data_IF_432392809499
#
_entry.id   IF_432392809499
#
_cell.length_a   1.000
_cell.length_b   1.000
_cell.length_c   1.000
_cell.angle_alpha   90.00
_cell.angle_beta   90.00
_cell.angle_gamma   90.00
#
_symmetry.space_group_name_H-M   'P 1'
#
loop_
_entity.id
_entity.type
_entity.pdbx_description
1 polymer ?
#
# COMPACT_ATOMS: atom_id res chain seq x y z
N UNK A 1 6.01 -6.85 -9.07
CA UNK A 1 5.54 -5.81 -8.45
C UNK A 1 6.45 -5.52 -7.19
N UNK A 2 6.88 -6.94 -6.11
CA UNK A 2 7.33 -6.37 -4.83
C UNK A 2 9.12 -5.67 -5.29
N UNK A 3 9.56 -6.94 -6.25
CA UNK A 3 10.44 -6.70 -6.28
C UNK A 3 11.15 -4.84 -7.08
N UNK A 4 10.46 -4.45 -7.68
CA UNK A 4 10.38 -3.03 -8.28
C UNK A 4 10.18 -2.28 -7.29
N UNK A 5 9.37 -2.43 -6.27
CA UNK A 5 9.64 -1.57 -5.59
C UNK A 5 10.61 -1.50 -4.22
N UNK A 6 11.12 -2.69 -4.10
CA UNK A 6 12.61 -3.16 -3.16
C UNK A 6 13.28 -2.06 -3.73
N UNK A 7 13.62 -1.93 -5.13
CA UNK A 7 14.38 -1.15 -6.04
C UNK A 7 14.23 0.38 -5.55
N UNK A 8 13.03 0.98 -5.37
CA UNK A 8 12.94 2.64 -5.28
C UNK A 8 12.50 2.81 -4.19
N UNK A 9 12.01 1.98 -3.44
CA UNK A 9 11.73 2.62 -2.06
C UNK A 9 12.22 3.37 -1.21
N UNK A 10 13.87 3.05 -1.42
CA UNK A 10 14.84 3.76 -0.59
C UNK A 10 15.39 4.98 -1.56
N UNK A 11 14.96 4.84 -2.54
CA UNK A 11 16.43 5.47 -3.78
C UNK A 11 16.56 7.03 -2.86
N UNK A 12 15.22 7.87 -2.34
CA UNK A 12 15.15 8.83 -1.73
C UNK A 12 16.35 9.12 -0.81
N UNK A 13 16.59 8.58 -0.15
CA UNK A 13 17.66 8.15 0.94
C UNK A 13 19.13 8.89 0.95
N UNK A 14 19.62 8.46 -0.51
CA UNK A 14 20.71 9.13 -1.02
C UNK A 14 20.84 10.80 -1.38
N UNK A 15 19.33 11.11 -1.32
CA UNK A 15 19.09 12.99 -1.24
C UNK A 15 18.90 13.25 0.50
N UNK A 16 17.76 12.68 1.39
CA UNK A 16 17.83 12.82 2.34
C UNK A 16 17.49 11.53 3.22
N UNK A 17 18.19 11.37 3.84
CA UNK A 17 17.97 9.69 4.73
C UNK A 17 16.61 9.87 6.09
N UNK A 18 16.21 11.23 6.30
CA UNK A 18 15.01 11.93 7.02
C UNK A 18 13.70 11.34 6.20
N UNK A 19 13.78 12.03 4.80
CA UNK A 19 12.90 12.30 4.17
C UNK A 19 12.56 11.36 2.73
N UNK A 20 13.23 9.91 2.95
CA UNK A 20 13.58 9.03 1.85
C UNK A 20 12.07 8.89 1.06
N UNK A 21 11.26 9.01 1.96
CA UNK A 21 9.85 7.94 1.29
C UNK A 21 9.07 9.25 0.15
N UNK A 22 9.06 10.75 0.69
CA UNK A 22 9.25 11.85 -0.38
C UNK A 22 9.91 11.70 -1.33
N UNK A 23 11.19 11.24 -1.49
CA UNK A 23 11.99 11.75 -2.36
C UNK A 23 11.98 10.91 -3.47
N UNK A 24 11.56 9.19 -3.22
CA UNK A 24 11.86 8.28 -3.53
C UNK A 24 10.04 8.53 -4.38
N UNK A 25 8.97 8.84 -3.46
CA UNK A 25 7.54 9.01 -4.66
C UNK A 25 7.26 10.30 -5.51
N UNK A 26 8.82 11.44 -5.43
CA UNK A 26 8.43 12.19 -6.67
C UNK A 26 9.54 11.82 -7.69
N UNK A 27 10.73 10.91 -6.98
CA UNK A 27 11.56 10.50 -7.72
C UNK A 27 11.48 9.63 -8.99
N UNK A 28 10.20 8.94 -8.66
CA UNK A 28 9.87 7.97 -9.80
C UNK A 28 9.46 8.81 -10.56
N UNK A 29 8.90 9.99 -10.72
CA UNK A 29 8.14 10.81 -11.56
C UNK A 29 9.32 11.62 -12.61
N UNK A 30 10.05 12.03 -11.18
CA UNK A 30 11.47 13.22 -11.54
C UNK A 30 12.20 12.55 -12.52
N UNK A 31 12.89 11.46 -11.74
CA UNK A 31 14.04 10.82 -12.49
C UNK A 31 13.62 9.68 -13.72
N UNK A 32 12.36 9.64 -14.10
CA UNK A 32 11.88 8.98 -14.98
C UNK A 32 11.75 7.15 -15.10
N UNK A 33 12.42 6.87 -13.61
CA UNK A 33 11.93 5.64 -13.33
C UNK A 33 10.68 4.63 -13.72
N UNK A 34 9.20 5.35 -13.74
CA UNK A 34 8.99 4.52 -14.40
C UNK A 34 9.14 3.96 -15.75
N UNK A 35 9.54 4.89 -16.61
CA UNK A 35 10.27 4.49 -18.09
C UNK A 35 10.61 3.23 -17.82
N UNK A 36 12.14 3.11 -16.87
CA UNK A 36 12.89 2.31 -16.87
C UNK A 36 12.10 1.30 -16.55
N UNK A 37 11.23 1.27 -14.79
CA UNK A 37 10.21 0.07 -14.32
C UNK A 37 9.55 -0.84 -15.54
N UNK A 38 9.12 0.12 -16.56
CA UNK A 38 7.84 -0.58 -17.13
C UNK A 38 8.98 -1.53 -18.65
N UNK A 39 9.84 -0.55 -19.03
CA UNK A 39 10.91 -1.23 -20.22
C UNK A 39 11.27 -2.82 -19.41
N UNK A 40 11.61 -2.62 -18.15
CA UNK A 40 11.59 -3.98 -17.31
C UNK A 40 11.10 -4.96 -16.90
N UNK A 41 10.05 -4.41 -17.10
CA UNK A 41 8.70 -5.45 -17.13
C UNK A 41 8.22 -6.11 -18.36
N UNK A 42 8.01 -5.31 -19.46
CA UNK A 42 8.67 -5.61 -21.28
C UNK A 42 9.38 -6.99 -21.18
N UNK A 43 10.31 -6.69 -21.05
CA UNK A 43 11.32 -7.31 -21.26
C UNK A 43 11.53 -8.97 -20.55
N UNK A 44 10.80 -8.80 -19.31
CA UNK A 44 10.59 -10.08 -18.72
C UNK A 44 9.29 -10.59 -19.16
N UNK A 45 8.53 -10.64 -19.77
CA UNK A 45 7.35 -10.49 -20.50
C UNK A 45 5.86 -10.43 -19.98
N UNK A 46 5.78 -9.43 -18.94
CA UNK A 46 4.60 -8.67 -18.47
C UNK A 46 3.95 -8.01 -20.02
N UNK A 47 2.89 -8.58 -20.50
CA UNK A 47 2.33 -7.18 -21.41
C UNK A 47 1.26 -6.27 -20.67
N UNK A 48 1.16 -5.32 -21.23
CA UNK A 48 1.31 -3.73 -20.91
C UNK A 48 0.46 -3.30 -19.87
N UNK A 49 -1.08 -4.19 -20.00
CA UNK A 49 -1.70 -3.94 -18.90
C UNK A 49 -1.33 -4.17 -17.26
N UNK A 50 -0.75 -5.34 -17.54
CA UNK A 50 0.10 -6.12 -16.39
C UNK A 50 1.02 -4.79 -15.89
N UNK A 51 2.13 -4.87 -16.75
CA UNK A 51 3.13 -3.68 -16.47
C UNK A 51 2.86 -2.50 -15.86
N UNK A 52 1.55 -1.80 -16.28
CA UNK A 52 1.10 -1.02 -16.15
C UNK A 52 0.63 -0.75 -14.75
N UNK A 53 -0.42 -1.89 -14.11
CA UNK A 53 -0.67 -2.76 -13.13
C UNK A 53 0.64 -2.62 -12.30
N UNK A 54 1.47 -3.31 -12.47
CA UNK A 54 2.73 -3.57 -11.24
C UNK A 54 3.28 -2.35 -10.93
N UNK A 55 3.40 -1.17 -11.91
CA UNK A 55 3.99 -0.08 -11.94
C UNK A 55 2.89 0.98 -10.81
N UNK A 56 1.59 0.83 -11.06
CA UNK A 56 0.59 1.75 -10.38
C UNK A 56 0.71 1.29 -8.87
N UNK A 57 1.20 -0.02 -8.82
CA UNK A 57 1.17 -0.72 -7.44
C UNK A 57 2.24 -0.38 -6.77
N UNK A 58 3.31 -0.26 -7.12
CA UNK A 58 4.69 0.34 -7.12
C UNK A 58 4.65 1.71 -6.41
N UNK A 59 3.93 2.80 -7.19
CA UNK A 59 3.70 3.53 -7.15
C UNK A 59 3.06 4.15 -5.51
N UNK A 60 1.92 3.51 -5.59
CA UNK A 60 1.18 3.42 -4.20
C UNK A 60 1.83 3.06 -3.20
N UNK A 61 2.64 1.64 -3.10
CA UNK A 61 3.22 1.10 -1.74
C UNK A 61 4.64 2.34 -1.89
N UNK A 62 5.41 2.92 -2.94
CA UNK A 62 6.33 4.20 -2.42
C UNK A 62 5.52 4.99 -1.68
N UNK A 63 4.47 5.79 -2.23
CA UNK A 63 3.55 6.91 -1.22
C UNK A 63 3.21 6.50 0.34
N UNK A 64 2.99 5.12 0.19
CA UNK A 64 2.39 4.49 1.43
C UNK A 64 2.57 3.79 2.16
N UNK A 65 4.56 4.03 2.06
CA UNK A 65 5.87 3.60 2.75
C UNK A 65 5.73 3.51 4.23
N UNK A 66 4.87 4.55 5.06
CA UNK A 66 4.28 4.70 6.62
C UNK A 66 3.08 4.46 6.68
N UNK A 67 2.33 3.59 5.96
CA UNK A 67 0.80 3.51 6.37
C UNK A 67 0.91 2.87 7.45
N UNK A 68 1.53 1.76 8.14
CA UNK A 68 1.39 1.39 9.06
C UNK A 68 2.46 1.91 10.36
N UNK A 69 2.20 2.52 11.52
CA UNK A 69 2.77 3.19 12.62
C UNK A 69 3.52 2.55 13.31
N UNK A 70 4.68 2.69 13.29
CA UNK A 70 5.73 1.99 14.17
C UNK A 70 6.26 2.24 15.22
N UNK A 71 4.94 3.52 15.76
CA UNK A 71 5.05 3.37 17.40
C UNK A 71 4.06 4.37 17.77
N UNK A 72 2.86 3.22 18.39
CA UNK A 72 1.71 3.54 18.53
C UNK A 72 1.14 3.96 19.61
N UNK A 73 1.86 5.35 20.36
CA UNK A 73 1.59 6.15 21.28
C UNK A 73 0.68 6.94 20.82
N UNK A 74 -0.31 6.88 19.46
CA UNK A 74 -1.86 6.99 19.68
C UNK A 74 -2.42 5.95 19.00
N UNK A 75 -3.11 5.06 19.22
CA UNK A 75 -3.42 4.13 18.78
C UNK A 75 -4.57 5.10 17.77
N UNK A 76 -3.77 5.04 16.55
CA UNK A 76 -5.02 5.74 15.44
C UNK A 76 -6.25 4.10 15.08
N UNK A 77 -6.96 4.50 15.22
CA UNK A 77 -8.41 3.70 14.67
C UNK A 77 -7.93 3.05 13.61
N UNK A 78 -9.37 1.85 13.47
CA UNK A 78 -8.61 0.93 11.96
C UNK A 78 -9.34 2.08 10.62
N UNK A 79 -10.23 2.40 11.64
CA UNK A 79 -10.73 3.50 10.48
C UNK A 79 -10.01 4.78 9.75
N UNK A 80 -9.58 5.37 10.73
CA UNK A 80 -8.16 6.08 10.46
C UNK A 80 -7.43 5.69 9.94
N UNK A 81 -6.76 5.13 9.96
CA UNK A 81 -5.83 4.45 9.40
C UNK A 81 -6.36 4.46 7.30
N UNK A 82 -7.09 3.60 7.76
CA UNK A 82 -7.80 3.38 5.97
C UNK A 82 -8.27 4.40 5.52
N UNK A 83 -8.95 5.30 6.27
CA UNK A 83 -9.36 6.98 5.71
C UNK A 83 -8.20 7.56 5.45
N UNK A 84 -7.08 7.50 5.84
CA UNK A 84 -5.68 7.64 5.58
C UNK A 84 -5.46 7.72 4.54
N UNK A 85 -5.23 6.46 4.43
CA UNK A 85 -4.75 5.55 3.08
C UNK A 85 -6.00 6.35 1.68
N UNK A 86 -7.01 5.79 2.04
CA UNK A 86 -8.24 6.61 0.73
C UNK A 86 -7.49 7.83 0.46
N UNK A 87 -7.08 8.72 1.32
CA UNK A 87 -7.20 9.99 0.75
C UNK A 87 -5.89 10.26 -0.72
N UNK A 88 -5.09 8.85 -0.82
CA UNK A 88 -4.08 8.87 -2.18
C UNK A 88 -5.49 8.71 -3.15
N UNK A 89 -5.79 9.69 -3.93
CA UNK A 89 -6.00 9.29 -5.62
C UNK A 89 -5.77 8.36 -5.87
N UNK A 90 -4.50 7.79 -5.95
CA UNK A 90 -4.13 6.66 -6.75
C UNK A 90 -4.37 5.41 -6.11
N UNK A 91 -4.58 5.44 -4.83
CA UNK A 91 -5.14 4.89 -4.32
C UNK A 91 -6.86 4.25 -4.06
N UNK A 92 -7.67 5.61 -4.81
CA UNK A 92 -9.04 5.21 -5.09
C UNK A 92 -8.78 5.10 -6.52
N UNK A 93 -8.17 5.73 -7.58
CA UNK A 93 -8.33 5.07 -8.52
C UNK A 93 -7.83 3.32 -8.82
N UNK A 94 -7.16 2.73 -7.88
CA UNK A 94 -6.69 1.97 -7.67
C UNK A 94 -7.56 0.68 -7.61
N UNK A 95 -8.41 1.18 -6.43
CA UNK A 95 -9.81 0.36 -6.15
C UNK A 95 -11.01 0.40 -6.87
N UNK A 96 -11.30 1.43 -8.01
CA UNK A 96 -11.74 1.50 -9.38
C UNK A 96 -13.19 2.34 -8.34
N UNK A 97 -13.07 3.04 -7.57
CA UNK A 97 -14.18 3.37 -6.77
C UNK A 97 -14.93 4.45 -7.94
N UNK A 98 -16.74 3.52 -7.91
CA UNK A 98 -17.42 4.54 -8.95
C UNK A 98 -18.43 4.60 -8.15
N UNK A 99 -19.37 5.63 -8.78
CA UNK A 99 -20.78 6.25 -8.28
C UNK A 99 -21.99 5.68 -8.94
N UNK A 100 -22.40 4.96 -8.10
CA UNK A 100 -24.23 4.23 -8.90
C UNK A 100 -25.00 4.24 -8.04
N UNK A 101 -26.22 5.16 -8.40
CA UNK A 101 -27.12 5.54 -7.21
C UNK A 101 -27.02 6.00 -6.09
N UNK A 102 -25.99 7.15 -6.24
CA UNK A 102 -25.61 7.89 -4.94
C UNK A 102 -24.72 6.52 -4.09
N UNK A 103 -24.48 5.50 -4.51
CA UNK A 103 -23.39 4.25 -3.41
C UNK A 103 -21.96 4.76 -4.01
N UNK A 104 -21.19 4.42 -3.58
CA UNK A 104 -20.01 4.08 -3.91
C UNK A 104 -19.54 3.10 -3.73
N UNK A 105 -19.51 2.25 -4.87
CA UNK A 105 -18.65 0.83 -5.15
C UNK A 105 -17.05 0.95 -5.20
N UNK A 106 -16.25 -0.40 -4.76
CA UNK A 106 -15.10 -0.66 -4.78
C UNK A 106 -15.05 -1.78 -5.67
N UNK A 107 -14.03 -2.16 -6.15
CA UNK A 107 -13.50 -3.74 -6.75
C UNK A 107 -12.74 -4.39 -5.88
N UNK A 108 -13.34 -5.23 -5.70
CA UNK A 108 -12.71 -7.42 -4.91
C UNK A 108 -11.90 -7.34 -4.57
N UNK A 109 -11.09 -7.44 -6.24
CA UNK A 109 -10.06 -8.32 -6.70
C UNK A 109 -9.07 -7.13 -6.25
N UNK A 110 -9.44 -6.02 -6.51
CA UNK A 110 -8.69 -4.41 -6.30
C UNK A 110 -8.04 -3.89 -4.82
N UNK A 111 -9.32 -4.46 -3.71
CA UNK A 111 -9.19 -4.00 -3.33
C UNK A 111 -8.01 -5.27 -2.23
N UNK A 112 -8.34 -6.52 -2.79
CA UNK A 112 -7.79 -7.82 -2.29
C UNK A 112 -6.17 -7.82 -2.55
N UNK A 113 -5.94 -7.43 -4.11
CA UNK A 113 -4.53 -6.48 -4.48
C UNK A 113 -3.87 -5.67 -3.50
N UNK A 114 -4.93 -4.53 -3.16
CA UNK A 114 -4.08 -3.79 -2.51
C UNK A 114 -3.83 -3.67 -1.18
N UNK A 115 -4.43 -4.10 -0.26
CA UNK A 115 -4.56 -5.24 1.34
C UNK A 115 -3.55 -5.87 1.16
N UNK A 116 -3.22 -6.61 0.57
CA UNK A 116 -1.90 -7.54 0.67
C UNK A 116 -0.52 -7.37 0.23
N UNK A 117 -0.48 -6.32 -1.03
CA UNK A 117 0.58 -5.51 -1.20
C UNK A 117 1.03 -4.48 -0.15
N UNK A 118 0.03 -3.92 0.71
CA UNK A 118 0.36 -3.14 1.43
C UNK A 118 1.07 -3.96 3.04
N UNK A 119 0.70 -5.08 3.06
CA UNK A 119 1.20 -5.80 4.41
C UNK A 119 2.28 -6.56 4.05
N UNK A 120 2.77 -7.26 2.90
CA UNK A 120 3.87 -7.87 2.04
C UNK A 120 4.84 -6.43 2.31
N UNK A 121 4.72 -5.22 1.59
CA UNK A 121 5.10 -3.67 1.88
C UNK A 121 6.17 -3.47 3.46
N UNK A 122 4.88 -3.90 3.77
CA UNK A 122 4.83 -3.37 5.73
C UNK A 122 6.47 -4.40 6.55
N UNK A 123 5.76 -5.64 5.88
CA UNK A 123 6.74 -6.68 6.54
C UNK A 123 7.96 -6.26 5.72
N UNK A 124 8.36 -6.51 4.50
CA UNK A 124 9.67 -5.93 3.76
C UNK A 124 9.91 -4.97 4.25
N UNK A 125 9.74 -3.76 4.81
CA UNK A 125 10.39 -2.68 5.60
C UNK A 125 10.89 -3.03 7.09
N UNK A 126 10.47 -4.28 7.32
CA UNK A 126 11.17 -4.78 8.74
C UNK A 126 11.92 -5.53 8.71
N UNK A 127 12.50 -6.55 7.06
CA UNK A 127 13.34 -7.53 7.05
C UNK A 127 14.92 -6.80 7.78
N UNK A 128 15.42 -5.90 7.62
CA UNK A 128 16.84 -5.46 8.22
C UNK A 128 16.53 -6.23 9.84
N UNK A 129 15.57 -5.81 10.38
CA UNK A 129 15.50 -5.67 11.90
C UNK A 129 14.99 -7.07 12.20
N UNK A 130 14.89 -7.85 11.93
CA UNK A 130 14.23 -9.21 11.86
C UNK A 130 15.29 -10.25 12.89
N UNK A 131 16.96 -9.75 12.28
CA UNK A 131 17.50 -11.04 13.46
C UNK A 131 18.40 -9.73 14.54
N UNK A 132 18.11 -8.71 14.59
CA UNK A 132 18.60 -7.86 15.57
C UNK A 132 17.22 -7.57 16.83
N UNK A 133 16.37 -7.34 16.19
CA UNK A 133 14.83 -7.26 16.91
C UNK A 133 13.71 -8.09 17.13
N UNK A 134 13.93 -9.37 16.85
CA UNK A 134 13.27 -10.10 16.24
C UNK A 134 11.34 -10.57 17.09
N UNK A 135 11.55 -10.43 18.57
CA UNK A 135 10.37 -9.81 18.88
C UNK A 135 9.27 -8.77 18.91
N UNK A 136 10.15 -7.74 18.62
CA UNK A 136 9.44 -6.53 18.27
C UNK A 136 8.92 -6.72 16.81
N UNK A 137 9.32 -7.29 15.84
CA UNK A 137 9.21 -7.48 14.35
C UNK A 137 8.15 -8.47 14.15
N UNK A 138 8.29 -9.58 15.02
CA UNK A 138 7.18 -10.46 15.30
C UNK A 138 5.53 -9.88 15.93
N UNK A 139 5.73 -9.10 16.79
CA UNK A 139 4.58 -7.65 17.26
C UNK A 139 4.31 -7.52 16.62
N UNK A 140 4.89 -6.62 15.77
CA UNK A 140 4.40 -5.54 15.18
C UNK A 140 3.35 -5.84 13.67
N UNK A 141 4.28 -7.25 12.97
CA UNK A 141 3.84 -7.93 11.82
C UNK A 141 2.03 -9.14 12.82
N UNK A 142 2.25 -9.16 13.81
CA UNK A 142 0.96 -9.27 14.67
C UNK A 142 -0.34 -8.43 14.45
N UNK A 143 0.07 -7.32 14.58
CA UNK A 143 -0.80 -6.33 14.40
C UNK A 143 -1.00 -5.89 13.36
N UNK A 144 -0.15 -5.88 12.41
CA UNK A 144 -0.57 -5.56 10.88
C UNK A 144 -1.25 -6.90 10.39
N UNK A 145 -1.03 -8.18 10.51
CA UNK A 145 -1.92 -9.29 10.04
C UNK A 145 -3.31 -9.17 10.83
N UNK A 146 -3.28 -8.34 12.23
CA UNK A 146 -5.15 -8.27 12.68
C UNK A 146 -5.65 -7.54 12.24
N UNK A 147 -4.89 -6.15 11.23
CA UNK A 147 -5.72 -4.65 10.72
C UNK A 147 -6.05 -5.80 9.67
N UNK A 148 -5.31 -6.29 8.93
CA UNK A 148 -5.35 -7.12 7.49
C UNK A 148 -6.85 -8.28 7.19
N UNK A 149 -6.88 -8.75 8.78
CA UNK A 149 -8.09 -9.62 8.87
C UNK A 149 -9.43 -8.64 8.94
N UNK A 150 -8.99 -7.81 9.82
CA UNK A 150 -10.22 -6.94 9.76
C UNK A 150 -11.00 -5.99 8.87
N UNK A 151 -9.83 -5.54 8.11
CA UNK A 151 -10.32 -5.51 6.23
C UNK A 151 -11.04 -6.07 5.31
N UNK A 152 -10.19 -7.53 5.72
CA UNK A 152 -10.89 -8.79 4.55
C UNK A 152 -12.41 -8.80 5.37
N UNK A 153 -12.48 -8.85 6.99
CA UNK A 153 -13.70 -9.41 7.60
C UNK A 153 -14.72 -7.61 6.94
N UNK A 154 -14.19 -6.50 7.12
CA UNK A 154 -15.03 -5.52 6.58
C UNK A 154 -15.47 -5.28 4.99
N UNK A 155 -14.68 -6.07 4.02
CA UNK A 155 -14.38 -6.20 2.55
C UNK A 155 -15.96 -6.85 2.32
N UNK A 156 -16.03 -8.23 3.05
CA UNK A 156 -16.68 -9.20 3.17
C UNK A 156 -18.54 -8.97 3.42
N UNK A 157 -18.24 -7.94 4.57
CA UNK A 157 -19.68 -7.60 5.26
C UNK A 157 -20.05 -5.87 4.44
N UNK A 158 -19.47 -5.99 4.01
CA UNK A 158 -19.76 -4.38 3.40
C UNK A 158 -20.54 -4.44 2.04
N UNK A 159 -20.61 -5.61 1.45
CA UNK A 159 -21.32 -5.89 -0.07
C UNK A 159 -20.24 -5.00 -0.60
N UNK A 160 -19.06 -4.57 -0.98
CA UNK A 160 -18.32 -3.60 -1.62
C UNK A 160 -18.73 -2.17 -2.02
N UNK A 161 -19.48 -1.72 -0.56
CA UNK A 161 -20.22 -0.62 -0.59
C UNK A 161 -18.75 0.15 0.31
N UNK A 162 -18.29 1.26 -0.06
CA UNK A 162 -16.73 2.01 0.70
C UNK A 162 -17.71 2.31 2.01
N UNK A 163 -18.56 3.12 2.27
CA UNK A 163 -19.35 3.34 3.17
C UNK A 163 -19.20 2.30 4.79
N UNK A 164 -20.16 1.21 3.81
CA UNK A 164 -20.13 0.18 5.06
C UNK A 164 -19.13 -0.30 5.23
N UNK A 165 -18.05 -0.27 3.94
CA UNK A 165 -16.23 -0.64 4.82
C UNK A 165 -16.23 -0.05 5.79
N UNK A 166 -16.01 1.33 5.47
CA UNK A 166 -15.36 2.31 6.11
C UNK A 166 -16.50 2.15 7.82
N UNK A 167 -17.40 2.21 7.94
CA UNK A 167 -18.58 1.54 8.68
C UNK A 167 -17.83 0.89 9.88
N UNK A 168 -17.31 -0.40 9.47
CA UNK A 168 -17.21 -1.65 9.88
C UNK A 168 -16.00 -1.43 10.64
N UNK A 169 -15.12 -0.66 10.00
CA UNK A 169 -13.63 -0.25 10.51
C UNK A 169 -13.66 0.87 11.66
N UNK A 170 -14.96 1.40 12.17
CA UNK A 170 -15.30 2.08 13.19
C UNK A 170 -15.30 1.05 13.98
N UNK A 171 -15.43 0.06 14.31
CA UNK A 171 -15.33 -1.12 15.62
C UNK A 171 -14.08 -1.30 16.02
#
# INVERSE_FOLDING_TARGET
MLFGWICVHRLGGAIDPEKFDVYSASGIDEWMLGKILLSAFREIGLEEPAANRAFAMIRILTRQQHWWPSDSTKAASHYQVFEQILWDAEVRKWLQINRYHDILWFNKEAFEGLVLSLFTAAFLSRAEFVFSQPNKVVQEMKENYRFVQKLFAAEANSGFQLEKLLEALKD
#
